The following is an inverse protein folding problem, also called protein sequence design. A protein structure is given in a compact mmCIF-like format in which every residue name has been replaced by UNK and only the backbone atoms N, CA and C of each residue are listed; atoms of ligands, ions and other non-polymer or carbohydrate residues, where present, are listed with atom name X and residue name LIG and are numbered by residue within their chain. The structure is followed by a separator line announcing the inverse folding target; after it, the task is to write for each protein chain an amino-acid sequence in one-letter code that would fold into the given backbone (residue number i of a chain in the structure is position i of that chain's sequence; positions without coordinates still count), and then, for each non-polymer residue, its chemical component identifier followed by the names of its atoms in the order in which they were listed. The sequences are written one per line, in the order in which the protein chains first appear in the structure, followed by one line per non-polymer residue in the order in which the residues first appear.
data_IF_347305385758
#
_entry.id   IF_347305385758
#
_cell.length_a   1.000
_cell.length_b   1.000
_cell.length_c   1.000
_cell.angle_alpha   90.00
_cell.angle_beta   90.00
_cell.angle_gamma   90.00
#
_symmetry.space_group_name_H-M   'P 1'
#
loop_
_entity.id
_entity.type
_entity.pdbx_description
1 polymer ?
#
# COMPACT_ATOMS: atom_id res chain seq x y z
N UNK A 1 5.35 -2.45 -19.42
CA UNK A 1 6.40 -3.31 -18.16
C UNK A 1 7.68 -2.54 -18.00
N UNK A 2 7.36 -2.06 -16.85
CA UNK A 2 8.95 -1.46 -16.15
C UNK A 2 9.38 -2.82 -15.78
N UNK A 3 11.00 -2.91 -16.43
CA UNK A 3 11.98 -4.13 -16.18
C UNK A 3 12.71 -2.76 -15.05
N UNK A 4 12.11 -3.11 -14.04
CA UNK A 4 13.18 -2.93 -12.55
C UNK A 4 14.02 -3.80 -12.08
N UNK A 5 15.51 -3.87 -12.08
CA UNK A 5 16.63 -4.91 -11.69
C UNK A 5 16.28 -4.95 -10.28
N UNK A 6 16.39 -5.87 -9.48
CA UNK A 6 16.15 -6.47 -8.19
C UNK A 6 17.14 -5.68 -7.10
N UNK A 7 18.08 -5.58 -7.45
CA UNK A 7 18.74 -3.94 -6.88
C UNK A 7 17.67 -2.55 -6.72
N UNK A 8 17.61 -1.87 -7.49
CA UNK A 8 16.44 -1.28 -7.58
C UNK A 8 15.24 -1.45 -7.13
N UNK A 9 14.98 -2.54 -6.99
CA UNK A 9 13.48 -2.62 -5.79
C UNK A 9 14.12 -2.63 -4.60
N UNK A 10 15.17 -3.36 -4.15
CA UNK A 10 15.40 -2.69 -2.63
C UNK A 10 15.77 -1.58 -2.45
N UNK A 11 16.54 -0.70 -3.18
CA UNK A 11 16.38 0.97 -3.33
C UNK A 11 14.98 1.34 -3.23
N UNK A 12 13.90 1.01 -4.06
CA UNK A 12 12.71 2.01 -3.93
C UNK A 12 11.96 1.22 -2.69
N UNK A 13 12.13 0.33 -2.14
CA UNK A 13 11.30 -0.36 -0.61
C UNK A 13 12.11 0.38 0.70
N UNK A 14 13.41 0.96 -0.04
CA UNK A 14 14.21 2.01 1.53
C UNK A 14 13.60 3.26 0.91
N UNK A 15 13.21 4.26 -0.05
CA UNK A 15 13.15 5.26 0.06
C UNK A 15 11.54 4.86 0.38
N UNK A 16 10.74 4.33 -0.38
CA UNK A 16 8.99 3.96 0.17
C UNK A 16 8.73 4.07 1.51
N UNK A 17 9.99 2.79 2.79
CA UNK A 17 9.86 3.17 4.07
C UNK A 17 10.14 4.69 4.77
N UNK A 18 11.19 4.98 4.11
CA UNK A 18 11.84 6.18 5.03
C UNK A 18 10.57 7.14 4.55
N UNK A 19 10.48 7.70 3.40
CA UNK A 19 9.09 8.98 3.28
C UNK A 19 8.12 8.71 3.94
N UNK A 20 7.21 7.40 3.59
CA UNK A 20 6.25 7.14 4.09
C UNK A 20 6.26 7.21 5.88
N UNK A 21 7.54 7.03 6.65
CA UNK A 21 7.42 6.97 7.63
C UNK A 21 7.44 8.55 8.14
N UNK A 22 8.39 9.73 7.60
CA UNK A 22 8.29 10.42 7.76
C UNK A 22 7.22 11.57 7.40
N UNK A 23 6.13 10.55 6.83
CA UNK A 23 5.06 11.26 6.20
C UNK A 23 3.86 11.59 7.78
N UNK A 24 3.57 12.03 8.58
CA UNK A 24 2.84 12.35 9.82
C UNK A 24 1.33 12.12 9.71
N UNK A 25 0.74 12.03 8.51
CA UNK A 25 -0.24 11.88 8.33
C UNK A 25 -0.67 9.84 8.00
N UNK A 26 0.42 9.61 7.39
CA UNK A 26 0.62 8.20 7.42
C UNK A 26 0.98 7.01 8.61
N UNK A 27 0.16 6.35 9.10
CA UNK A 27 -0.09 5.38 10.52
C UNK A 27 0.71 4.30 10.30
N UNK A 28 0.27 3.72 9.23
CA UNK A 28 1.01 2.63 8.46
C UNK A 28 0.84 2.13 7.27
N UNK A 29 1.86 1.24 6.45
CA UNK A 29 1.42 1.31 5.20
C UNK A 29 2.18 -0.18 4.55
N UNK A 30 1.55 -0.96 3.95
CA UNK A 30 2.04 -1.88 2.86
C UNK A 30 2.20 -1.71 1.69
N UNK A 31 3.11 -2.48 1.27
CA UNK A 31 3.51 -2.53 -0.34
C UNK A 31 2.58 -3.61 -0.49
N UNK A 32 1.99 -4.20 -1.81
CA UNK A 32 0.73 -5.48 -2.21
C UNK A 32 1.33 -5.40 -3.47
N UNK A 33 0.46 -6.37 -3.84
CA UNK A 33 0.42 -6.46 -5.77
C UNK A 33 1.32 -7.33 -6.18
N UNK A 34 1.53 -6.84 -7.51
CA UNK A 34 2.58 -7.57 -8.74
C UNK A 34 3.86 -7.15 -8.09
N UNK A 35 3.90 -5.93 -7.84
CA UNK A 35 5.65 -5.30 -7.12
C UNK A 35 6.09 -6.04 -6.26
N UNK A 36 5.57 -7.07 -4.82
CA UNK A 36 5.38 -7.50 -3.89
C UNK A 36 5.59 -9.47 -4.60
N UNK A 37 5.37 -9.67 -5.51
CA UNK A 37 4.93 -11.28 -6.01
C UNK A 37 6.27 -11.30 -6.62
N UNK A 38 6.07 -9.89 -8.34
CA UNK A 38 6.94 -11.15 -8.95
C UNK A 38 8.04 -10.04 -9.10
N UNK A 39 9.33 -10.50 -9.73
CA UNK A 39 10.54 -9.84 -10.45
C UNK A 39 10.31 -8.88 -11.71
N UNK A 40 9.16 -8.64 -12.41
CA UNK A 40 8.66 -8.19 -13.11
C UNK A 40 7.15 -7.35 -12.68
N UNK A 41 7.13 -6.03 -12.60
CA UNK A 41 5.51 -5.47 -12.18
C UNK A 41 5.26 -3.63 -13.21
N UNK A 42 4.26 -3.55 -13.05
CA UNK A 42 3.64 -3.02 -13.77
C UNK A 42 4.06 -1.65 -13.72
N UNK A 43 3.34 -1.64 -11.72
CA UNK A 43 3.06 -0.62 -11.22
C UNK A 43 3.63 -0.93 -9.59
N UNK A 44 3.86 0.26 -8.31
CA UNK A 44 4.26 0.29 -7.35
C UNK A 44 3.20 0.23 -6.57
N UNK A 45 2.43 -0.93 -5.73
CA UNK A 45 0.91 -0.63 -4.90
C UNK A 45 1.30 -1.03 -3.54
N UNK A 46 0.55 0.91 -3.39
CA UNK A 46 0.67 1.30 -1.48
C UNK A 46 -0.35 1.13 -1.15
N UNK A 47 -0.21 0.68 0.03
CA UNK A 47 -1.76 0.61 1.01
C UNK A 47 -1.38 1.52 1.53
N UNK A 48 -2.11 2.45 2.26
CA UNK A 48 -1.67 3.57 3.22
C UNK A 48 -2.69 3.46 4.26
N UNK A 49 -2.38 3.44 5.55
CA UNK A 49 -3.71 4.22 6.62
C UNK A 49 -3.18 5.09 7.43
N UNK A 50 -4.12 6.32 7.40
CA UNK A 50 -4.01 7.61 7.88
C UNK A 50 -4.79 8.06 8.77
N UNK A 51 -4.27 8.75 9.52
CA UNK A 51 -4.64 10.04 10.45
C UNK A 51 -5.95 10.64 9.88
N UNK A 52 -6.64 11.11 10.49
CA UNK A 52 -7.74 12.90 9.75
C UNK A 52 -7.28 13.55 8.43
N UNK A 53 -7.67 13.35 7.54
CA UNK A 53 -7.18 14.14 6.06
C UNK A 53 -8.72 14.43 5.48
N UNK A 54 -8.46 15.97 4.56
CA UNK A 54 -9.38 17.02 4.56
C UNK A 54 -9.80 15.89 3.31
N UNK A 55 -9.18 15.59 2.31
CA UNK A 55 -9.44 14.70 0.99
C UNK A 55 -8.40 13.67 0.27
N UNK A 56 -9.36 12.69 1.02
CA UNK A 56 -8.22 11.69 0.36
C UNK A 56 -8.02 11.58 -1.17
N UNK A 57 -8.64 11.98 -1.94
CA UNK A 57 -7.82 11.99 -3.25
C UNK A 57 -7.03 13.31 -3.73
N UNK A 58 -6.72 14.07 -3.04
CA UNK A 58 -5.82 15.09 -2.81
C UNK A 58 -4.46 14.10 -2.35
N UNK A 59 -4.72 14.31 -1.31
CA UNK A 59 -3.88 13.31 -0.51
C UNK A 59 -3.00 12.03 -1.32
N UNK A 60 -4.00 11.23 -1.50
CA UNK A 60 -3.23 10.32 -3.03
C UNK A 60 -2.44 10.55 -3.96
N UNK A 61 -2.92 11.64 -4.57
CA UNK A 61 -2.10 12.33 -5.61
C UNK A 61 -1.09 12.52 -5.23
N UNK A 62 -0.64 14.15 -4.15
CA UNK A 62 0.18 14.77 -3.70
C UNK A 62 1.28 13.57 -3.26
N UNK A 63 0.93 12.67 -2.67
CA UNK A 63 1.57 11.47 -1.88
C UNK A 63 2.01 10.94 -3.19
N UNK A 64 1.35 10.16 -4.52
CA UNK A 64 2.15 9.64 -5.55
C UNK A 64 3.07 11.05 -6.29
N UNK A 65 2.82 11.96 -6.52
CA UNK A 65 3.75 13.19 -6.73
C UNK A 65 5.37 13.03 -5.92
N UNK A 66 5.41 13.10 -4.63
CA UNK A 66 6.44 12.98 -3.86
C UNK A 66 7.31 11.51 -3.89
N UNK A 67 6.33 10.75 -4.19
CA UNK A 67 7.04 9.12 -4.06
C UNK A 67 8.13 9.66 -5.23
N UNK A 68 7.14 9.67 -6.57
CA UNK A 68 7.88 9.88 -7.91
C UNK A 68 9.27 10.81 -7.90
N UNK A 69 8.92 11.73 -7.28
CA UNK A 69 9.98 12.81 -6.98
C UNK A 69 11.07 12.29 -6.47
N UNK A 70 10.69 11.77 -5.36
CA UNK A 70 12.13 10.85 -4.45
C UNK A 70 12.59 10.06 -5.30
N UNK A 71 12.09 9.21 -5.92
CA UNK A 71 12.18 8.41 -6.84
C UNK A 71 13.19 8.60 -8.03
N UNK A 72 13.18 9.97 -8.69
CA UNK A 72 13.85 10.74 -9.52
C UNK A 72 15.18 10.68 -9.23
N UNK A 73 14.89 11.49 -7.84
CA UNK A 73 16.03 12.46 -7.51
C UNK A 73 17.45 11.11 -7.06
N UNK A 74 16.45 9.70 -6.94
CA UNK A 74 17.49 8.79 -6.60
C UNK A 74 18.03 7.83 -7.85
N UNK A 75 17.48 8.34 -9.17
CA UNK A 75 18.23 8.06 -10.13
C UNK A 75 17.39 6.51 -10.91
N UNK A 76 15.92 6.82 -10.42
CA UNK A 76 14.87 5.56 -10.35
C UNK A 76 13.94 6.79 -11.49
N UNK A 77 13.96 6.53 -12.72
CA UNK A 77 12.77 7.31 -13.73
C UNK A 77 11.62 6.68 -13.62
N UNK A 78 10.34 7.03 -12.27
CA UNK A 78 9.42 6.33 -12.46
C UNK A 78 8.67 7.61 -12.29
N UNK A 79 7.28 7.64 -13.26
CA UNK A 79 6.57 8.28 -13.21
C UNK A 79 5.24 8.28 -12.51
N UNK A 80 4.37 9.45 -11.48
CA UNK A 80 3.38 9.10 -10.65
C UNK A 80 2.48 8.10 -11.26
N UNK A 81 1.95 7.90 -12.58
CA UNK A 81 1.29 6.93 -13.24
C UNK A 81 1.72 5.57 -13.04
N UNK A 82 2.59 5.35 -12.58
CA UNK A 82 3.26 3.93 -11.90
C UNK A 82 3.22 3.55 -10.80
N UNK A 83 2.53 4.36 -9.73
CA UNK A 83 2.30 4.28 -8.26
C UNK A 83 0.42 4.08 -8.22
N UNK A 84 0.01 2.84 -7.45
CA UNK A 84 -1.26 2.98 -6.88
C UNK A 84 -1.06 3.12 -5.90
N UNK A 85 -1.35 4.09 -5.40
CA UNK A 85 -1.42 4.33 -3.66
C UNK A 85 -2.90 4.84 -2.91
N UNK A 86 -3.24 3.46 -2.36
CA UNK A 86 -4.60 3.81 -2.13
C UNK A 86 -4.94 3.79 -0.27
N UNK A 87 -5.64 5.03 0.14
CA UNK A 87 -5.93 5.22 1.87
C UNK A 87 -6.98 3.50 1.98
N UNK A 88 -6.80 3.28 2.93
CA UNK A 88 -7.43 2.24 3.37
C UNK A 88 -8.19 2.47 4.65
N UNK A 89 -8.53 3.57 5.42
CA UNK A 89 -9.06 3.68 5.83
C UNK A 89 -10.85 3.67 5.98
N UNK A 90 -11.52 3.47 5.46
CA UNK A 90 -12.91 3.11 4.32
C UNK A 90 -12.60 2.02 3.40
N UNK A 91 -11.48 1.30 2.94
CA UNK A 91 -11.88 0.56 2.43
C UNK A 91 -12.32 -0.90 2.54
N UNK A 92 -13.04 -1.29 0.97
CA UNK A 92 -13.95 -2.86 1.09
C UNK A 92 -12.87 -4.01 1.70
N UNK A 93 -13.21 -4.29 2.56
CA UNK A 93 -12.89 -5.69 3.20
C UNK A 93 -12.23 -6.93 2.76
N UNK A 94 -12.97 -7.04 1.74
CA UNK A 94 -12.32 -8.01 0.26
C UNK A 94 -11.02 -7.39 -0.16
N UNK A 95 -10.57 -6.02 -0.40
CA UNK A 95 -9.50 -5.39 -0.58
C UNK A 95 -8.57 -5.11 0.66
N UNK A 96 -9.09 -5.42 1.70
CA UNK A 96 -8.61 -5.23 2.98
C UNK A 96 -7.41 -6.56 2.95
N UNK A 97 -8.36 -7.79 3.07
CA UNK A 97 -7.98 -9.14 3.39
C UNK A 97 -7.08 -9.15 2.13
N UNK A 98 -6.80 -9.16 0.88
CA UNK A 98 -5.41 -8.90 -0.06
C UNK A 98 -4.43 -8.29 0.17
N UNK A 99 -4.67 -6.99 0.74
CA UNK A 99 -3.44 -5.93 1.53
C UNK A 99 -2.89 -6.92 2.43
N UNK A 100 -3.85 -7.48 3.31
CA UNK A 100 -3.32 -7.85 4.69
C UNK A 100 -2.64 -9.32 4.38
N UNK A 101 -3.13 -10.19 3.96
CA UNK A 101 -2.77 -11.51 3.26
C UNK A 101 -1.44 -11.49 2.83
N UNK A 102 -1.35 -10.68 1.67
CA UNK A 102 -0.58 -10.91 0.71
C UNK A 102 0.87 -9.44 1.04
N UNK A 103 0.57 -8.63 1.45
CA UNK A 103 1.18 -7.28 1.38
C UNK A 103 2.26 -7.32 2.93
N UNK A 104 3.31 -6.56 2.29
CA UNK A 104 4.89 -6.42 2.81
C UNK A 104 4.61 -5.50 3.86
N UNK A 105 4.93 -5.42 5.17
CA UNK A 105 4.27 -4.07 6.15
C UNK A 105 5.65 -3.43 6.00
N UNK A 106 5.74 -1.69 5.44
CA UNK A 106 6.84 -1.35 5.57
C UNK A 106 6.66 0.05 6.32
N UNK A 107 5.42 0.40 7.06
CA UNK A 107 5.69 1.39 7.98
C UNK A 107 4.61 0.94 8.87
N UNK A 108 4.85 1.31 10.22
CA UNK A 108 3.94 1.20 11.44
C UNK A 108 4.55 1.64 12.74
N UNK A 109 3.33 2.78 12.76
CA UNK A 109 3.85 3.79 13.95
C UNK A 109 2.98 3.59 14.95
N UNK A 110 1.70 2.59 14.75
CA UNK A 110 0.48 2.22 15.79
C UNK A 110 0.11 0.84 15.67
N UNK A 111 1.23 0.01 15.83
CA UNK A 111 1.03 -1.53 15.95
C UNK A 111 -0.64 -1.95 16.72
N UNK A 112 -1.06 -1.07 17.66
CA UNK A 112 -2.30 -1.18 17.91
C UNK A 112 -3.63 -0.83 17.24
N UNK A 113 -3.27 0.23 16.47
CA UNK A 113 -4.55 0.31 15.80
C UNK A 113 -4.72 -0.50 14.41
N UNK A 114 -3.38 -0.71 14.15
CA UNK A 114 -3.50 -1.81 12.78
C UNK A 114 -3.65 -3.22 13.17
N UNK A 115 -3.77 -3.39 14.51
CA UNK A 115 -3.96 -5.01 15.06
C UNK A 115 -5.70 -4.90 15.17
N UNK A 116 -5.95 -3.79 15.92
CA UNK A 116 -7.92 -3.60 15.56
C UNK A 116 -8.38 -3.55 14.18
N UNK A 117 -7.75 -3.65 12.98
CA UNK A 117 -8.18 -3.42 11.96
C UNK A 117 -8.04 -5.05 11.11
N UNK A 118 -6.97 -5.48 11.63
CA UNK A 118 -6.65 -7.05 11.11
C UNK A 118 -8.15 -7.62 12.02
N UNK A 119 -8.60 -7.56 13.32
CA UNK A 119 -9.60 -8.05 14.06
C UNK A 119 -10.36 -8.08 13.66
N UNK A 120 -11.32 -6.08 13.17
CA UNK A 120 -12.68 -6.03 12.63
C UNK A 120 -12.34 -6.27 11.00
N UNK A 121 -11.39 -6.74 10.34
CA UNK A 121 -11.14 -7.42 9.00
C UNK A 121 -11.92 -9.34 9.33
N UNK A 122 -11.07 -9.74 9.98
CA UNK A 122 -11.09 -11.30 10.24
C UNK A 122 -12.49 -11.50 10.62
N UNK A 123 -13.19 -10.76 11.31
CA UNK A 123 -14.85 -10.67 11.41
C UNK A 123 -15.43 -10.64 10.62
N UNK A 124 -15.30 -9.58 9.85
CA UNK A 124 -16.12 -9.52 8.33
C UNK A 124 -16.04 -10.91 7.66
N UNK A 125 -14.79 -10.92 7.39
CA UNK A 125 -14.32 -12.44 6.86
C UNK A 125 -15.30 -13.64 6.91
N UNK A 126 -15.02 -14.12 8.21
CA UNK A 126 -15.36 -15.03 9.07
C UNK A 126 -17.72 -14.78 9.06
N UNK A 127 -17.95 -13.78 9.12
CA UNK A 127 -19.64 -13.26 8.81
C UNK A 127 -20.03 -13.79 7.04
N UNK A 128 -18.92 -13.33 6.30
CA UNK A 128 -19.29 -13.29 5.30
C UNK A 128 -18.67 -14.64 4.43
N UNK A 129 -17.89 -15.32 4.86
CA UNK A 129 -17.62 -16.70 3.98
C UNK A 129 -18.14 -17.72 3.62
N UNK A 130 -19.72 -17.61 3.45
CA UNK A 130 -20.39 -18.37 3.04
C UNK A 130 -20.30 -17.15 1.23
N UNK A 131 -20.92 -16.39 1.56
CA UNK A 131 -21.19 -15.21 0.65
C UNK A 131 -19.80 -15.02 -0.71
N UNK A 132 -18.67 -15.13 0.21
CA UNK A 132 -17.91 -14.91 -0.58
C UNK A 132 -17.03 -16.68 -1.06
N UNK A 133 -17.62 -17.61 -0.25
CA UNK A 133 -17.54 -18.82 -1.61
C UNK A 133 -18.19 -19.06 -2.21
N UNK A 134 -19.71 -18.17 -2.31
CA UNK A 134 -20.32 -18.57 -4.08
C UNK A 134 -20.11 -17.72 -4.49
N UNK A 135 -19.10 -16.22 -4.27
CA UNK A 135 -18.88 -15.50 -5.47
C UNK A 135 -17.43 -15.84 -6.13
N UNK A 136 -16.73 -16.52 -5.52
CA UNK A 136 -15.40 -16.93 -6.17
C UNK A 136 -15.58 -18.68 -6.20
N UNK A 137 -16.44 -19.32 -6.58
CA UNK A 137 -16.46 -20.51 -7.35
C UNK A 137 -16.59 -20.88 -9.10
#
# INVERSE_FOLDING_TARGET
MLEIPKNQKNQIIHLLKTLLHNEEKVIFAYLYGSFIEQDFFNDIDIAIYCSEIESVFNFQTDMKIKISDELINAGIDISPDYIDLRVINNAPYDFLIEVLDRGVLIVDKNPELRTNLIEKVSLNYRINQIVLSEFYK
#
